data_IF_474725449774
#
_entry.id   IF_474725449774
#
_cell.length_a   1.000
_cell.length_b   1.000
_cell.length_c   1.000
_cell.angle_alpha   90.00
_cell.angle_beta   90.00
_cell.angle_gamma   90.00
#
_symmetry.space_group_name_H-M   'P 1'
#
loop_
_entity.id
_entity.type
_entity.pdbx_description
1 polymer ?
#
# COMPACT_ATOMS: atom_id res chain seq x y z
N UNK A 1 -10.02 -1.35 -5.88
CA UNK A 1 -9.48 -2.40 -5.02
C UNK A 1 -10.75 -2.97 -4.19
N UNK A 2 -10.97 -3.76 -4.47
CA UNK A 2 -12.38 -4.13 -3.60
C UNK A 2 -11.88 -4.72 -2.13
N UNK A 3 -10.92 -5.91 -2.11
CA UNK A 3 -10.26 -7.01 -1.13
C UNK A 3 -9.22 -6.44 -0.75
N UNK A 4 -9.11 -6.56 0.77
CA UNK A 4 -7.71 -6.10 1.68
C UNK A 4 -6.35 -7.43 1.04
N UNK A 5 -6.98 -8.79 0.92
CA UNK A 5 -6.16 -9.39 -0.06
C UNK A 5 -5.21 -8.68 -1.09
N UNK A 6 -6.00 -7.65 -2.12
CA UNK A 6 -5.61 -7.28 -2.69
C UNK A 6 -4.77 -6.47 -2.72
N UNK A 7 -4.77 -5.46 -1.53
CA UNK A 7 -4.00 -4.81 -1.14
C UNK A 7 -2.56 -5.08 -1.03
N UNK A 8 -2.58 -6.27 -0.56
CA UNK A 8 -1.17 -7.01 0.17
C UNK A 8 -0.69 -7.13 -0.91
N UNK A 9 -1.14 -8.20 -2.33
CA UNK A 9 -0.60 -8.48 -3.64
C UNK A 9 -0.08 -7.48 -3.96
N UNK A 10 -0.47 -6.12 -4.20
CA UNK A 10 -0.41 -4.82 -5.05
C UNK A 10 1.11 -4.75 -4.30
N UNK A 11 1.14 -4.79 -2.95
CA UNK A 11 1.61 -4.16 -2.37
C UNK A 11 3.62 -4.99 -2.50
N UNK A 12 3.36 -6.47 -2.50
CA UNK A 12 4.32 -7.37 -2.55
C UNK A 12 5.20 -7.25 -4.12
N UNK A 13 3.89 -7.03 -5.26
CA UNK A 13 4.21 -7.44 -6.43
C UNK A 13 4.74 -5.89 -6.89
N UNK A 14 4.54 -4.82 -6.64
CA UNK A 14 5.20 -3.64 -6.78
C UNK A 14 5.97 -2.92 -6.28
N UNK A 15 6.02 -2.87 -4.85
CA UNK A 15 7.36 -2.81 -4.20
C UNK A 15 8.39 -3.67 -3.46
N UNK A 16 8.22 -5.01 -3.77
CA UNK A 16 8.44 -6.21 -3.11
C UNK A 16 8.32 -5.83 -1.81
N UNK A 17 7.28 -5.40 -0.86
CA UNK A 17 6.55 -5.90 0.67
C UNK A 17 7.10 -7.77 0.89
N UNK A 18 7.80 -7.63 2.05
CA UNK A 18 7.15 -8.90 2.83
C UNK A 18 5.55 -9.01 2.99
N UNK A 19 5.24 -10.19 3.21
CA UNK A 19 4.15 -10.90 3.60
C UNK A 19 3.61 -9.94 4.79
N UNK A 20 4.67 -10.18 5.92
CA UNK A 20 4.64 -9.50 7.40
C UNK A 20 4.57 -7.73 6.94
N UNK A 21 5.52 -7.25 5.87
CA UNK A 21 5.10 -5.25 5.47
C UNK A 21 3.74 -5.38 5.03
N UNK A 22 3.22 -6.39 4.03
CA UNK A 22 2.00 -6.02 3.32
C UNK A 22 1.01 -5.75 4.81
N UNK A 23 0.83 -6.63 5.22
CA UNK A 23 0.21 -7.02 6.49
C UNK A 23 0.32 -5.67 7.58
N UNK A 24 1.13 -5.33 7.96
CA UNK A 24 1.44 -3.69 8.54
C UNK A 24 0.55 -2.92 7.49
N UNK A 25 0.91 -2.94 6.20
CA UNK A 25 0.72 -1.84 5.37
C UNK A 25 -1.35 -1.97 5.68
N UNK A 26 -1.98 -2.97 5.54
CA UNK A 26 -3.23 -3.36 5.37
C UNK A 26 -3.52 -2.69 6.70
N UNK A 27 -3.11 -3.09 7.99
CA UNK A 27 -3.60 -2.75 9.43
C UNK A 27 -3.29 -0.81 9.78
N UNK A 28 -2.66 -0.60 9.20
CA UNK A 28 -2.30 1.09 9.28
C UNK A 28 -3.41 1.56 8.40
N UNK A 29 -3.55 0.88 7.73
CA UNK A 29 -4.76 1.53 6.47
C UNK A 29 -6.21 1.37 7.23
N UNK A 30 -6.31 0.42 8.18
CA UNK A 30 -7.49 0.03 8.69
C UNK A 30 -7.92 1.22 9.95
N UNK A 31 -6.64 1.11 10.51
CA UNK A 31 -6.55 2.36 11.35
C UNK A 31 -6.16 3.80 11.33
N UNK A 32 -6.47 3.72 10.03
CA UNK A 32 -6.14 5.28 9.59
C UNK A 32 -5.24 6.44 10.07
N UNK A 33 -4.22 5.73 10.68
CA UNK A 33 -3.32 6.94 11.47
C UNK A 33 -2.24 7.28 10.28
N UNK A 34 -2.40 9.03 10.15
CA UNK A 34 -1.76 9.37 8.95
C UNK A 34 -0.29 9.81 9.34
N UNK A 35 0.52 9.70 10.21
CA UNK A 35 1.99 9.29 10.44
C UNK A 35 2.23 7.50 9.64
N UNK A 36 1.66 7.20 10.16
CA UNK A 36 1.96 5.78 9.53
C UNK A 36 1.56 5.05 8.67
N UNK A 37 0.28 5.68 8.06
CA UNK A 37 0.00 5.97 6.77
C UNK A 37 1.24 6.49 5.35
N UNK A 38 2.05 7.52 5.60
CA UNK A 38 2.71 8.37 5.23
C UNK A 38 4.13 7.51 5.33
N UNK A 39 4.84 7.01 6.59
CA UNK A 39 5.80 6.13 6.78
C UNK A 39 5.44 4.68 5.55
N UNK A 40 4.22 4.23 5.76
CA UNK A 40 4.00 3.21 4.76
C UNK A 40 4.46 3.66 3.14
N UNK A 41 3.39 4.84 2.74
CA UNK A 41 3.68 4.98 1.78
C UNK A 41 5.00 5.32 1.08
N UNK A 42 5.93 5.86 1.85
CA UNK A 42 7.31 6.09 1.56
C UNK A 42 8.38 4.61 1.47
N UNK A 43 8.06 3.91 1.83
CA UNK A 43 8.19 2.25 1.63
C UNK A 43 7.81 2.08 0.50
N UNK A 44 6.79 1.95 0.18
CA UNK A 44 6.10 1.75 -1.34
C UNK A 44 6.52 2.24 -2.31
N UNK A 45 6.85 3.65 -2.37
CA UNK A 45 7.43 4.51 -3.69
C UNK A 45 9.06 3.76 -3.86
N UNK A 46 9.51 3.78 -2.75
CA UNK A 46 10.80 3.22 -2.70
C UNK A 46 11.24 2.07 -3.48
N UNK A 47 10.68 1.06 -2.40
CA UNK A 47 10.72 -0.62 -3.37
C UNK A 47 9.83 -0.47 -4.54
N UNK A 48 8.72 0.22 -4.88
CA UNK A 48 8.33 0.51 -6.62
C UNK A 48 9.48 0.99 -7.18
N UNK A 49 10.09 2.34 -7.00
CA UNK A 49 11.13 3.11 -7.57
C UNK A 49 12.62 1.81 -8.13
N UNK A 50 12.69 1.13 -6.55
CA UNK A 50 14.09 0.49 -7.05
C UNK A 50 13.65 -0.97 -8.30
N UNK A 51 12.45 -0.93 -8.40
CA UNK A 51 11.60 -1.97 -9.34
C UNK A 51 11.30 -1.30 -10.63
N UNK A 52 11.77 -0.17 -10.60
CA UNK A 52 11.89 0.28 -12.30
C UNK A 52 10.73 1.29 -12.34
N UNK A 53 9.66 0.92 -11.36
CA UNK A 53 8.26 1.79 -11.22
C UNK A 53 8.53 3.29 -11.25
N UNK A 54 8.01 4.47 -11.82
CA UNK A 54 8.36 5.39 -11.52
C UNK A 54 8.09 6.30 -10.09
N UNK A 55 8.31 7.03 -9.94
CA UNK A 55 8.07 7.17 -8.59
C UNK A 55 6.66 7.90 -8.68
N UNK A 56 6.20 8.94 -9.56
CA UNK A 56 5.12 9.24 -9.68
C UNK A 56 3.78 8.58 -10.14
N UNK A 57 3.98 7.27 -10.34
CA UNK A 57 2.78 6.37 -10.98
C UNK A 57 3.14 5.33 -9.57
N UNK A 58 3.84 5.36 -8.69
CA UNK A 58 4.31 4.40 -7.92
C UNK A 58 2.96 5.30 -6.86
N UNK A 59 3.49 6.65 -6.55
CA UNK A 59 2.55 7.63 -5.38
C UNK A 59 0.45 7.41 -5.91
N UNK A 60 0.63 8.11 -7.09
CA UNK A 60 -0.81 7.66 -7.62
C UNK A 60 -1.40 6.50 -7.32
N UNK A 61 -0.45 5.17 -7.31
CA UNK A 61 -1.04 3.81 -7.60
C UNK A 61 -1.44 3.53 -5.87
N UNK A 62 -0.66 4.14 -4.52
CA UNK A 62 -0.68 3.85 -3.27
C UNK A 62 -2.12 5.39 -2.96
N UNK A 63 -2.34 5.99 -3.59
CA UNK A 63 -3.52 7.29 -3.36
C UNK A 63 -4.60 6.61 -3.99
N UNK A 64 -4.49 5.51 -4.97
CA UNK A 64 -5.86 4.81 -5.38
C UNK A 64 -6.08 3.90 -3.72
N UNK A 65 -4.70 3.25 -3.82
CA UNK A 65 -5.34 2.35 -2.47
C UNK A 65 -5.74 2.89 -1.18
N UNK A 66 -5.13 3.94 -0.81
CA UNK A 66 -5.31 4.29 0.59
C UNK A 66 -7.29 5.04 0.34
N UNK A 67 -6.89 5.57 -1.08
CA UNK A 67 -8.55 5.80 -1.12
C UNK A 67 -9.51 4.61 -0.94
N UNK A 68 -9.54 3.54 -1.56
CA UNK A 68 -10.24 1.94 -1.45
C UNK A 68 -10.20 1.54 0.34
N UNK A 69 -9.42 1.99 0.55
CA UNK A 69 -8.73 1.31 2.26
C UNK A 69 -9.86 1.92 3.15
N UNK A 70 -10.47 3.53 2.94
CA UNK A 70 -11.20 3.87 3.24
C UNK A 70 -12.63 3.37 2.96
N UNK A 71 -12.90 2.23 1.78
CA UNK A 71 -14.50 2.03 2.04
C UNK A 71 -14.35 0.34 1.77
N UNK A 72 -13.13 -0.32 2.13
CA UNK A 72 -13.00 -1.44 2.18
C UNK A 72 -13.89 -2.31 3.11
N UNK A 73 -14.53 -2.92 2.49
CA UNK A 73 -15.77 -3.85 3.57
C UNK A 73 -14.20 -5.15 3.91
N UNK A 74 -14.85 -5.49 5.45
CA UNK A 74 -14.41 -6.91 5.88
C UNK A 74 -14.87 -8.15 4.96
N UNK A 75 -14.56 -8.85 4.73
CA UNK A 75 -15.14 -10.43 4.46
C UNK A 75 -14.04 -11.17 5.30
#
# INVERSE_FOLDING_TARGET
ILYQEQVMEIAQQLSGFSLGSADLLRRAMGKKKPEEMERQRQIFIDGATERGIKQASAAHIFDLIEKFAGYGFNK
#
